data_IF_587033355658
#
_entry.id   IF_587033355658
#
_cell.length_a   1.000
_cell.length_b   1.000
_cell.length_c   1.000
_cell.angle_alpha   90.00
_cell.angle_beta   90.00
_cell.angle_gamma   90.00
#
_symmetry.space_group_name_H-M   'P 1'
#
loop_
_entity.id
_entity.type
_entity.pdbx_description
1 polymer ?
#
# COMPACT_ATOMS: atom_id res chain seq x y z
N UNK A 1 7.05 -21.53 11.87
CA UNK A 1 7.30 -21.49 12.58
C UNK A 1 8.40 -20.44 12.86
N UNK A 2 9.57 -20.10 12.11
CA UNK A 2 10.83 -19.06 12.28
C UNK A 2 9.88 -17.68 12.39
N UNK A 3 8.75 -17.52 11.51
CA UNK A 3 8.19 -15.92 11.37
C UNK A 3 7.16 -15.77 12.74
N UNK A 4 6.86 -16.57 13.73
CA UNK A 4 5.91 -16.62 14.82
C UNK A 4 7.07 -16.63 15.60
N UNK A 5 7.82 -17.13 15.83
CA UNK A 5 8.61 -16.52 16.98
C UNK A 5 9.51 -15.10 16.96
N UNK A 6 9.87 -14.98 15.78
CA UNK A 6 10.01 -13.52 15.35
C UNK A 6 9.47 -12.15 15.96
N UNK A 7 7.98 -12.14 16.08
CA UNK A 7 6.96 -11.78 16.07
C UNK A 7 6.51 -11.71 17.93
N UNK A 8 6.75 -13.45 18.53
CA UNK A 8 6.56 -13.17 19.93
C UNK A 8 7.97 -12.47 20.51
N UNK A 9 9.08 -12.32 19.89
CA UNK A 9 9.91 -11.78 20.84
C UNK A 9 9.66 -10.03 20.51
N UNK A 10 9.44 -9.97 19.20
CA UNK A 10 9.21 -8.46 18.90
C UNK A 10 8.03 -7.30 19.97
N UNK A 11 6.81 -8.66 20.25
CA UNK A 11 6.02 -8.52 20.94
C UNK A 11 6.41 -8.50 22.22
N UNK A 12 6.92 -8.83 22.92
CA UNK A 12 7.63 -9.23 24.19
C UNK A 12 8.23 -7.58 24.38
N UNK A 13 9.11 -7.48 23.54
CA UNK A 13 9.73 -6.36 23.77
C UNK A 13 9.05 -4.53 23.55
N UNK A 14 8.02 -4.65 23.00
CA UNK A 14 6.88 -3.92 23.15
C UNK A 14 6.80 -3.45 24.24
N UNK A 15 6.14 -5.03 25.17
CA UNK A 15 5.06 -4.74 26.00
C UNK A 15 6.09 -5.04 27.37
N UNK A 16 7.52 -5.00 27.21
CA UNK A 16 8.76 -4.48 28.28
C UNK A 16 8.96 -2.81 28.32
N UNK A 17 8.91 -2.53 26.88
CA UNK A 17 9.55 -1.05 26.70
C UNK A 17 8.29 -0.62 25.46
N UNK A 18 7.00 -0.39 26.87
CA UNK A 18 5.57 0.61 25.90
C UNK A 18 5.90 1.54 25.66
N UNK A 19 7.05 2.39 25.66
CA UNK A 19 7.36 3.42 25.55
C UNK A 19 8.00 4.21 24.51
N UNK A 20 8.37 2.79 24.27
CA UNK A 20 9.49 3.08 22.96
C UNK A 20 9.08 2.85 21.67
N UNK A 21 8.74 4.24 20.86
CA UNK A 21 8.68 3.84 19.80
C UNK A 21 9.14 3.35 18.63
N UNK A 22 10.39 2.84 18.94
CA UNK A 22 11.43 2.08 17.77
C UNK A 22 10.44 0.51 18.04
N UNK A 23 10.32 -0.03 19.20
CA UNK A 23 10.06 -1.14 19.52
C UNK A 23 8.94 -1.62 19.02
N UNK A 24 7.43 -0.21 19.04
CA UNK A 24 6.15 -0.25 17.76
C UNK A 24 6.27 -0.56 16.58
N UNK A 25 7.18 0.75 16.40
CA UNK A 25 8.02 0.21 14.84
C UNK A 25 8.28 -0.77 14.27
N UNK A 26 8.97 -1.22 14.88
CA UNK A 26 9.85 -2.74 14.03
C UNK A 26 8.78 -4.01 14.80
N UNK A 27 8.01 -3.83 15.54
CA UNK A 27 6.69 -4.91 15.65
C UNK A 27 5.71 -4.79 14.22
N UNK A 28 5.49 -3.51 13.79
CA UNK A 28 4.41 -3.43 12.97
C UNK A 28 5.02 -3.49 11.84
N UNK A 29 6.21 -2.90 11.55
CA UNK A 29 6.97 -3.53 9.70
C UNK A 29 7.06 -5.05 9.99
N UNK A 30 7.48 -5.69 11.20
CA UNK A 30 7.22 -7.52 11.01
C UNK A 30 6.08 -7.50 10.60
N UNK A 31 5.04 -7.38 11.00
CA UNK A 31 3.66 -7.49 10.64
C UNK A 31 3.27 -7.33 9.28
N UNK A 32 3.61 -6.45 8.61
CA UNK A 32 3.65 -5.24 7.35
C UNK A 32 3.74 -6.17 6.21
N UNK A 33 5.24 -6.94 6.77
CA UNK A 33 6.15 -7.82 5.70
C UNK A 33 5.75 -9.09 5.63
N UNK A 34 4.99 -9.19 6.69
CA UNK A 34 4.36 -10.64 6.57
C UNK A 34 3.37 -11.25 6.84
N UNK A 35 2.36 -9.91 5.94
CA UNK A 35 1.04 -10.18 6.24
C UNK A 35 0.12 -10.19 7.40
N UNK A 36 0.57 -10.17 8.89
CA UNK A 36 0.24 -10.43 9.98
C UNK A 36 -0.72 -9.16 10.35
N UNK A 37 -0.94 -8.57 10.21
CA UNK A 37 -1.45 -7.00 10.57
C UNK A 37 -2.87 -7.41 11.29
N UNK A 38 -3.43 -8.21 10.83
CA UNK A 38 -4.89 -8.60 11.55
C UNK A 38 -4.16 -9.00 13.35
N UNK A 39 -3.11 -9.69 13.27
CA UNK A 39 -2.96 -10.17 14.49
C UNK A 39 -2.54 -9.35 15.60
N UNK A 40 -1.25 -7.82 14.69
CA UNK A 40 -1.40 -6.95 15.22
C UNK A 40 -2.75 -6.20 15.71
N UNK A 41 -3.07 -5.97 14.70
CA UNK A 41 -4.98 -5.46 15.43
C UNK A 41 -5.63 -5.91 16.86
N UNK A 42 -5.69 -7.38 16.78
CA UNK A 42 -5.92 -7.94 17.76
C UNK A 42 -4.80 -8.26 19.40
N UNK A 43 -3.80 -8.39 19.19
CA UNK A 43 -3.06 -7.18 20.47
C UNK A 43 -3.24 -6.28 20.98
N UNK A 44 -3.04 -5.05 20.14
CA UNK A 44 -3.16 -3.71 20.53
C UNK A 44 -4.71 -3.13 20.89
N UNK A 45 -6.28 -4.22 20.53
CA UNK A 45 -7.25 -4.21 21.20
C UNK A 45 -7.28 -4.44 22.28
N UNK A 46 -6.44 -5.83 22.78
CA UNK A 46 -6.49 -6.11 23.75
C UNK A 46 -5.66 -5.11 25.41
N UNK A 47 -5.38 -4.64 24.72
CA UNK A 47 -4.45 -3.36 25.74
C UNK A 47 -4.96 -1.90 25.79
N UNK A 48 -6.25 -1.61 24.48
CA UNK A 48 -7.07 -0.48 24.66
C UNK A 48 -7.80 -0.26 26.18
N UNK A 49 -8.12 -1.53 26.91
CA UNK A 49 -9.05 -1.54 28.12
C UNK A 49 -8.19 -0.87 29.29
N UNK A 50 -6.82 -1.08 29.21
CA UNK A 50 -6.06 -0.28 30.18
C UNK A 50 -5.69 1.19 30.27
N UNK A 51 -5.84 1.59 31.46
CA UNK A 51 -5.95 2.53 31.78
C UNK A 51 -4.50 3.77 31.76
N UNK A 52 -3.49 3.24 31.94
CA UNK A 52 -2.61 3.57 31.67
C UNK A 52 -2.01 3.49 29.97
N UNK A 53 -1.81 2.49 29.55
CA UNK A 53 -1.66 2.16 27.99
C UNK A 53 -2.71 2.43 26.83
N UNK A 54 -3.81 2.24 27.27
CA UNK A 54 -4.91 1.77 26.41
C UNK A 54 -5.10 3.39 25.11
N UNK A 55 -4.87 4.84 25.82
CA UNK A 55 -4.57 6.38 24.80
C UNK A 55 -3.74 5.80 23.52
N UNK A 56 -2.41 5.05 24.05
CA UNK A 56 -1.40 4.80 23.39
C UNK A 56 -1.46 3.89 22.26
N UNK A 57 -2.42 2.68 22.85
CA UNK A 57 -2.92 1.35 21.97
C UNK A 57 -4.04 1.40 21.45
N UNK A 58 -4.37 2.61 21.73
CA UNK A 58 -5.60 2.81 20.35
C UNK A 58 -4.94 3.72 19.69
N UNK A 59 -3.90 4.94 19.25
CA UNK A 59 -2.94 5.38 18.57
C UNK A 59 -2.35 4.51 17.30
N UNK A 60 -1.92 3.20 18.29
CA UNK A 60 -1.27 2.41 17.09
C UNK A 60 -2.30 1.58 16.68
N UNK A 61 -3.60 1.25 17.13
CA UNK A 61 -4.41 0.71 16.67
C UNK A 61 -4.73 1.23 15.31
N UNK A 62 -5.42 2.48 15.28
CA UNK A 62 -5.58 3.38 14.44
C UNK A 62 -4.40 3.54 13.09
N UNK A 63 -3.26 3.38 13.47
CA UNK A 63 -1.81 3.38 12.42
C UNK A 63 -2.17 1.79 12.04
N UNK A 64 -2.40 0.63 12.40
CA UNK A 64 -2.26 -0.60 11.71
C UNK A 64 -3.85 -0.56 10.41
N UNK A 65 -4.80 0.19 11.11
CA UNK A 65 -6.07 0.10 10.01
C UNK A 65 -5.14 1.23 9.14
N UNK A 66 -4.86 2.18 9.27
CA UNK A 66 -4.50 3.09 8.34
C UNK A 66 -3.47 1.99 7.23
N UNK A 67 -2.48 1.14 7.62
CA UNK A 67 -1.60 0.30 7.04
C UNK A 67 -2.13 -0.57 6.00
N UNK A 68 -3.04 -0.97 6.43
CA UNK A 68 -3.84 -2.45 6.38
C UNK A 68 -4.52 -1.83 5.00
N UNK A 69 -5.38 -0.58 5.49
CA UNK A 69 -6.23 -0.06 4.83
C UNK A 69 -5.34 0.63 3.08
N UNK A 70 -3.74 1.08 3.36
CA UNK A 70 -3.34 1.43 2.05
C UNK A 70 -2.91 0.19 1.72
N UNK A 71 -2.55 -0.77 1.89
CA UNK A 71 -2.03 -2.19 1.72
C UNK A 71 -3.45 -2.71 0.62
N UNK A 72 -4.14 -2.98 1.13
CA UNK A 72 -5.73 -3.62 -0.15
C UNK A 72 -6.07 -1.76 -1.11
N UNK A 73 -5.92 -0.71 -0.84
CA UNK A 73 -5.72 -0.10 -1.84
C UNK A 73 -4.61 -0.29 -2.65
N UNK A 74 -3.21 -0.52 -2.74
CA UNK A 74 -2.12 -0.51 -3.38
C UNK A 74 -2.33 -1.99 -4.07
N UNK A 75 -3.09 -2.97 -3.52
CA UNK A 75 -3.49 -4.23 -3.92
C UNK A 75 -3.91 -4.43 -5.95
N UNK A 76 -4.20 -3.22 -5.64
CA UNK A 76 -5.17 -2.63 -6.96
C UNK A 76 -4.37 -2.12 -7.95
N UNK A 77 -3.61 -2.47 -8.30
CA UNK A 77 -2.91 -2.10 -9.69
C UNK A 77 -3.45 -2.75 -10.96
N UNK A 78 -4.18 -1.97 -11.53
CA UNK A 78 -5.00 -2.56 -12.68
C UNK A 78 -3.87 -2.76 -13.90
N UNK A 79 -3.42 -3.95 -14.36
CA UNK A 79 -2.01 -3.57 -15.18
C UNK A 79 -2.24 -2.59 -16.36
N UNK A 80 -1.32 -2.01 -16.35
CA UNK A 80 -1.12 -0.72 -17.17
C UNK A 80 -0.76 -1.57 -18.38
N UNK A 81 -1.45 -2.41 -18.90
CA UNK A 81 -1.14 -3.06 -20.72
C UNK A 81 -0.56 -1.69 -21.52
N UNK A 82 0.64 -1.42 -21.27
CA UNK A 82 1.24 -0.26 -22.44
C UNK A 82 0.46 -0.41 -23.49
N UNK A 83 0.03 0.36 -23.99
CA UNK A 83 -0.37 0.34 -25.65
C UNK A 83 0.33 -0.04 -26.73
N UNK A 84 -0.02 -0.64 -27.12
CA UNK A 84 1.39 -1.95 -28.29
C UNK A 84 1.28 -0.61 -29.09
N UNK A 85 2.86 -0.69 -29.21
CA UNK A 85 3.81 0.66 -29.72
C UNK A 85 2.73 0.27 -32.13
N UNK A 86 2.61 -0.62 -32.18
CA UNK A 86 1.91 -0.47 -33.27
C UNK A 86 0.59 0.14 -33.26
N UNK A 87 -0.10 0.28 -32.41
CA UNK A 87 -1.32 0.69 -32.56
C UNK A 87 -1.16 2.09 -32.15
N UNK A 88 -0.30 2.76 -31.61
CA UNK A 88 0.59 4.18 -31.81
C UNK A 88 0.48 5.07 -33.05
N UNK A 89 1.61 3.99 -33.85
CA UNK A 89 1.92 3.79 -34.83
C UNK A 89 0.78 4.03 -36.02
N UNK A 90 -0.09 3.26 -36.17
CA UNK A 90 -1.69 3.05 -36.68
C UNK A 90 -2.43 4.46 -36.86
N UNK A 91 -2.42 5.21 -35.34
CA UNK A 91 -2.91 6.42 -35.00
C UNK A 91 -2.93 7.24 -35.78
N UNK A 92 -1.59 7.57 -35.66
CA UNK A 92 -0.33 9.09 -35.64
C UNK A 92 -0.56 8.70 -37.62
N UNK A 93 -0.36 7.54 -38.58
CA UNK A 93 -0.66 7.50 -39.51
C UNK A 93 -1.62 7.61 -39.76
N UNK A 94 -2.87 7.47 -39.28
CA UNK A 94 -4.23 7.46 -39.93
C UNK A 94 -4.59 9.43 -39.80
N UNK A 95 -3.82 9.99 -38.18
CA UNK A 95 -4.04 10.85 -38.37
C UNK A 95 -3.38 11.93 -39.69
N UNK A 96 -2.18 11.40 -40.31
CA UNK A 96 -1.37 12.21 -41.06
C UNK A 96 -2.05 11.84 -42.35
N UNK A 97 -2.53 10.93 -42.55
CA UNK A 97 -3.08 11.03 -43.61
C UNK A 97 -4.49 11.46 -43.73
N UNK A 98 -4.99 11.90 -43.12
CA UNK A 98 -6.33 12.83 -42.81
C UNK A 98 -6.28 13.93 -42.76
N UNK A 99 -5.06 14.56 -42.35
CA UNK A 99 -4.54 16.12 -42.56
C UNK A 99 -3.83 16.54 -43.62
N UNK A 100 -3.37 15.55 -44.52
CA UNK A 100 -2.90 15.48 -45.93
C UNK A 100 -3.47 15.54 -46.73
N UNK A 101 -4.92 14.68 -46.83
CA UNK A 101 -5.70 15.01 -47.48
C UNK A 101 -6.19 16.06 -47.84
N UNK A 102 -7.45 16.79 -46.33
CA UNK A 102 -7.72 17.64 -46.20
C UNK A 102 -6.97 18.89 -47.09
N UNK A 103 -5.37 19.20 -46.40
CA UNK A 103 -4.55 20.19 -47.04
C UNK A 103 -4.69 19.86 -48.72
N UNK A 104 -4.80 18.88 -49.19
CA UNK A 104 -4.21 18.67 -50.75
C UNK A 104 -5.83 18.91 -50.94
N UNK A 105 -7.11 19.01 -50.61
CA UNK A 105 -8.34 19.15 -50.70
C UNK A 105 -8.35 20.97 -50.85
N UNK A 106 -8.23 21.26 -50.09
CA UNK A 106 -8.21 23.01 -49.54
C UNK A 106 -7.16 23.76 -50.46
N UNK A 107 -5.90 23.19 -51.21
CA UNK A 107 -5.14 23.96 -51.56
C UNK A 107 -4.86 23.44 -53.13
N UNK A 108 -5.28 22.63 -53.48
CA UNK A 108 -5.17 22.49 -54.55
C UNK A 108 -6.67 22.02 -55.40
N UNK A 109 -7.53 22.98 -55.08
CA UNK A 109 -8.78 23.10 -55.50
C UNK A 109 -9.10 24.72 -56.22
#
# INVERSE_FOLDING_TARGET
>A
MAGEEQRELLWKRVTERWEDDSAHGAFLEHCQRTGTLSDAAARYRGMTGDHTRGPEAQKRLNAVVFLATQAMMAENPAPRRGVPRGLTLAVAAACAVTVIYTLWRVFGG
#
